data_IF_523500593978
#
_entry.id   IF_523500593978
#
_cell.length_a   1.000
_cell.length_b   1.000
_cell.length_c   1.000
_cell.angle_alpha   90.00
_cell.angle_beta   90.00
_cell.angle_gamma   90.00
#
_symmetry.space_group_name_H-M   'P 1'
#
loop_
_entity.id
_entity.type
_entity.pdbx_description
1 polymer ?
#
# COMPACT_ATOMS: atom_id res chain seq x y z
N UNK A 1 -5.44 -20.02 -2.33
CA UNK A 1 -5.16 -18.63 -1.56
C UNK A 1 -5.77 -18.46 -0.37
N UNK A 2 -5.30 -17.93 0.54
CA UNK A 2 -6.50 -17.12 1.65
C UNK A 2 -5.96 -16.03 1.65
N UNK A 3 -7.14 -15.41 1.13
CA UNK A 3 -7.82 -13.98 0.71
C UNK A 3 -7.46 -13.27 2.21
N UNK A 4 -6.54 -12.01 2.89
CA UNK A 4 -7.19 -11.20 4.23
C UNK A 4 -7.07 -10.13 3.54
N UNK A 5 -7.92 -9.55 4.60
CA UNK A 5 -8.41 -8.08 4.07
C UNK A 5 -7.16 -7.07 4.79
N UNK A 6 -7.37 -5.50 4.73
CA UNK A 6 -6.58 -4.79 5.18
C UNK A 6 -6.79 -4.61 6.74
N UNK A 7 -8.32 -5.19 7.23
CA UNK A 7 -8.45 -5.04 8.42
C UNK A 7 -7.58 -6.20 9.29
N UNK A 8 -7.39 -7.37 8.92
CA UNK A 8 -6.69 -8.35 9.54
C UNK A 8 -5.56 -7.94 9.46
N UNK A 9 -5.03 -7.43 8.60
CA UNK A 9 -3.40 -7.03 8.46
C UNK A 9 -2.98 -6.13 9.31
N UNK A 10 -3.69 -4.89 9.40
CA UNK A 10 -3.64 -4.39 10.38
C UNK A 10 -3.82 -4.75 11.53
N UNK A 11 -4.15 -5.16 12.10
CA UNK A 11 -4.51 -5.77 13.47
C UNK A 11 -3.78 -6.62 13.84
N UNK A 12 -3.23 -8.05 12.79
CA UNK A 12 -2.34 -8.61 13.23
C UNK A 12 -0.90 -8.76 12.94
N UNK A 13 -0.49 -7.50 12.27
CA UNK A 13 1.01 -7.27 12.36
C UNK A 13 1.37 -5.34 12.74
N UNK A 14 0.53 -5.04 12.76
CA UNK A 14 0.72 -3.23 13.09
C UNK A 14 2.00 -3.38 14.50
N UNK A 15 1.83 -4.11 15.27
CA UNK A 15 3.23 -3.98 16.51
C UNK A 15 4.51 -4.46 15.76
N UNK A 16 4.32 -5.74 14.45
CA UNK A 16 5.47 -5.81 14.46
C UNK A 16 6.15 -5.28 13.06
N UNK A 17 5.27 -4.20 12.17
CA UNK A 17 5.42 -3.24 11.15
C UNK A 17 5.23 -1.89 11.57
N UNK A 18 4.96 -1.81 13.03
CA UNK A 18 4.65 -0.83 13.35
C UNK A 18 3.45 0.43 12.80
N UNK A 19 2.70 -0.22 12.14
CA UNK A 19 1.43 0.29 11.12
C UNK A 19 0.15 1.15 11.98
N UNK A 20 0.39 2.63 11.46
CA UNK A 20 -0.71 3.21 12.17
C UNK A 20 -1.93 3.53 11.23
N UNK A 21 -2.85 3.61 11.24
CA UNK A 21 -4.59 4.05 10.85
C UNK A 21 -4.29 5.21 10.34
N UNK A 22 -3.57 6.17 9.77
CA UNK A 22 -3.57 7.83 9.31
C UNK A 22 -5.01 8.15 8.69
N UNK A 23 -5.70 7.60 7.83
CA UNK A 23 -6.82 7.52 7.16
C UNK A 23 -7.48 6.29 6.73
N UNK A 24 -8.55 6.70 5.99
CA UNK A 24 -9.20 5.43 4.86
C UNK A 24 -10.02 4.10 6.29
N UNK A 25 -10.39 4.46 6.98
CA UNK A 25 -10.96 3.45 7.62
C UNK A 25 -12.41 2.50 7.01
N UNK A 26 -12.56 3.65 5.97
CA UNK A 26 -14.05 3.10 5.30
C UNK A 26 -13.09 2.12 4.17
N UNK A 27 -12.14 1.69 4.52
CA UNK A 27 -11.75 1.07 3.11
C UNK A 27 -10.69 -0.50 3.51
N UNK A 28 -10.81 -0.46 5.35
CA UNK A 28 -10.29 -1.59 5.68
C UNK A 28 -11.17 -2.69 5.10
N UNK A 29 -12.13 -3.16 4.94
CA UNK A 29 -12.74 -4.06 3.87
C UNK A 29 -11.96 -4.63 2.70
N UNK A 30 -11.37 -3.92 2.31
CA UNK A 30 -10.42 -4.58 1.33
C UNK A 30 -9.45 -5.64 1.35
N UNK A 31 -10.34 -6.39 -0.15
CA UNK A 31 -9.12 -7.27 0.00
C UNK A 31 -7.76 -7.25 -0.56
N UNK A 32 -6.89 -8.46 0.18
CA UNK A 32 -5.12 -7.82 -0.40
C UNK A 32 -5.27 -9.53 -1.48
N UNK A 33 -5.37 -9.16 -2.79
CA UNK A 33 -5.66 -10.35 -4.06
C UNK A 33 -4.55 -11.26 -4.02
N UNK A 34 -3.18 -10.08 -4.28
CA UNK A 34 -1.69 -10.12 -4.46
C UNK A 34 -0.94 -9.88 -3.15
N UNK A 35 -0.07 -10.78 -2.88
CA UNK A 35 0.96 -10.54 -2.03
C UNK A 35 2.48 -10.11 -2.24
N UNK A 36 2.13 -9.11 -3.45
CA UNK A 36 3.34 -8.76 -3.91
C UNK A 36 3.06 -6.83 -3.65
N UNK A 37 4.09 -5.96 -3.01
CA UNK A 37 4.15 -5.03 -3.42
C UNK A 37 4.66 -4.16 -4.63
N UNK A 38 4.40 -2.48 -4.62
CA UNK A 38 4.84 -1.72 -5.38
C UNK A 38 4.96 -0.84 -4.88
N UNK A 39 6.13 0.24 -5.44
CA UNK A 39 6.99 1.17 -5.50
C UNK A 39 6.96 2.30 -6.32
N UNK A 40 6.21 3.40 -6.36
CA UNK A 40 4.77 3.82 -7.32
C UNK A 40 5.81 5.02 -7.75
N UNK A 41 7.33 4.78 -7.94
CA UNK A 41 7.99 6.00 -8.23
C UNK A 41 7.96 6.51 -9.32
N UNK A 42 7.77 5.57 -10.67
CA UNK A 42 7.89 6.19 -11.98
C UNK A 42 6.06 6.52 -12.11
N UNK A 43 4.96 6.24 -11.39
CA UNK A 43 3.46 6.95 -11.41
C UNK A 43 3.59 8.32 -10.56
N UNK A 44 4.88 8.69 -9.99
CA UNK A 44 4.38 9.52 -9.38
C UNK A 44 5.66 10.37 -10.14
N UNK A 45 6.19 10.54 -11.15
CA UNK A 45 6.83 11.44 -12.52
C UNK A 45 5.95 11.40 -13.70
N UNK A 46 4.20 11.12 -13.84
CA UNK A 46 3.45 11.40 -14.51
C UNK A 46 3.10 9.93 -15.31
N UNK A 47 3.77 8.74 -15.16
CA UNK A 47 3.39 7.79 -16.08
C UNK A 47 2.79 6.70 -15.40
N UNK A 48 1.59 6.10 -15.84
CA UNK A 48 1.03 5.34 -15.17
C UNK A 48 0.75 4.26 -16.02
N UNK A 49 1.29 4.10 -17.46
CA UNK A 49 0.72 3.25 -18.37
C UNK A 49 0.91 1.44 -17.58
N UNK A 50 1.91 1.26 -16.77
CA UNK A 50 1.62 -0.10 -16.49
C UNK A 50 1.57 -0.04 -14.88
N UNK A 51 0.69 1.07 -14.19
CA UNK A 51 0.95 0.71 -12.19
C UNK A 51 -0.21 -0.28 -12.24
N UNK A 52 0.65 -1.06 -11.08
CA UNK A 52 -0.43 -2.30 -10.88
C UNK A 52 -0.98 -1.78 -9.54
N UNK A 53 -2.12 -1.32 -9.57
CA UNK A 53 -3.23 -1.04 -8.51
C UNK A 53 -3.50 -1.96 -7.43
N UNK A 54 -3.28 -3.08 -7.53
CA UNK A 54 -4.34 -4.28 -7.03
C UNK A 54 -2.91 -4.66 -5.82
N UNK A 55 -2.20 -4.44 -6.01
CA UNK A 55 -0.48 -4.43 -5.16
C UNK A 55 -0.46 -3.27 -4.22
N UNK A 56 -0.64 -4.06 -3.01
CA UNK A 56 -0.12 -2.34 -1.99
C UNK A 56 1.26 -1.48 -2.36
N UNK A 57 1.01 -0.26 -1.68
CA UNK A 57 1.41 0.67 -2.44
C UNK A 57 2.57 0.90 -1.38
N UNK A 58 4.05 1.00 -1.29
CA UNK A 58 4.44 1.51 -0.67
C UNK A 58 5.06 3.22 -0.89
N UNK A 59 5.09 4.05 0.00
CA UNK A 59 5.83 5.27 -0.37
C UNK A 59 7.00 5.28 0.66
N UNK A 60 7.74 5.43 -0.11
CA UNK A 60 9.26 5.66 0.90
C UNK A 60 9.54 7.31 0.89
N UNK A 61 10.97 7.56 1.31
CA UNK A 61 11.97 8.93 1.52
C UNK A 61 12.11 9.18 -0.09
N UNK A 62 12.36 8.52 -0.42
CA UNK A 62 13.15 8.57 -2.12
C UNK A 62 11.75 9.07 -3.02
N UNK A 63 10.44 9.20 -2.49
CA UNK A 63 9.83 9.70 -3.40
C UNK A 63 9.61 11.15 -3.27
N UNK A 64 10.14 11.97 -1.99
CA UNK A 64 10.52 13.59 -1.62
C UNK A 64 11.45 13.78 -2.67
N UNK A 65 12.40 13.62 -3.21
CA UNK A 65 13.50 13.79 -3.97
C UNK A 65 12.77 14.43 -5.49
N UNK A 66 11.37 13.69 -5.52
CA UNK A 66 10.98 14.29 -6.78
C UNK A 66 9.13 15.20 -6.46
N UNK A 67 9.52 15.86 -5.27
CA UNK A 67 8.69 17.05 -5.24
C UNK A 67 7.23 17.05 -4.41
N UNK A 68 6.62 16.26 -3.81
CA UNK A 68 6.22 15.73 -3.10
C UNK A 68 6.08 16.42 -1.70
#
# INVERSE_FOLDING_TARGET
MSTIDVNTLLKEKSGYFKLELLSGNNGLGRKITVPDINRPGLALTGFFGHFPYERMQIIGTSVKAYGL
#
